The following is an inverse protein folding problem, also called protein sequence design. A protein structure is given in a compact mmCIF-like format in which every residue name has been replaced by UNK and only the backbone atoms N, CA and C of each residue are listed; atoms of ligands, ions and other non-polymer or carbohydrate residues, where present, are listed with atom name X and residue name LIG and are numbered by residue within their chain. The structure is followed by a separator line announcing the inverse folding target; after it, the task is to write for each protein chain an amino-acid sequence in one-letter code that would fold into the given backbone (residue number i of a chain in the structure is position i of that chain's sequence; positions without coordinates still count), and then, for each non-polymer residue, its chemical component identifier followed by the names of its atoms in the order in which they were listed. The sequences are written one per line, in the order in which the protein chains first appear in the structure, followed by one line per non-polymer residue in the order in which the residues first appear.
data_IF_903752071593
#
_entry.id   IF_903752071593
#
_cell.length_a   1.000
_cell.length_b   1.000
_cell.length_c   1.000
_cell.angle_alpha   90.00
_cell.angle_beta   90.00
_cell.angle_gamma   90.00
#
_symmetry.space_group_name_H-M   'P 1'
#
loop_
_entity.id
_entity.type
_entity.pdbx_description
1 polymer ?
#
# COMPACT_ATOMS: atom_id res chain seq x y z
N UNK A 1 5.68 9.55 6.44
CA UNK A 1 5.34 9.74 4.84
C UNK A 1 5.44 8.94 3.75
N UNK A 2 5.68 8.90 2.69
CA UNK A 2 5.69 7.62 2.08
C UNK A 2 6.20 8.10 0.72
N UNK A 3 6.96 7.26 0.26
CA UNK A 3 7.44 7.26 -0.85
C UNK A 3 7.99 5.83 -1.78
N UNK A 4 7.30 6.41 -3.35
CA UNK A 4 7.48 4.87 -3.66
C UNK A 4 8.51 4.95 -5.49
N UNK A 5 9.72 4.34 -5.15
CA UNK A 5 10.37 4.48 -5.66
C UNK A 5 10.64 3.68 -7.22
N UNK A 6 10.96 4.05 -8.50
CA UNK A 6 10.98 3.24 -9.57
C UNK A 6 11.66 1.86 -9.62
N UNK A 7 12.23 1.42 -8.94
CA UNK A 7 13.18 0.50 -8.11
C UNK A 7 12.55 -0.80 -7.63
N UNK A 8 11.05 -0.29 -7.67
CA UNK A 8 10.23 -1.44 -7.24
C UNK A 8 10.24 -1.12 -5.72
N UNK A 9 11.50 -0.11 -4.59
CA UNK A 9 11.51 0.34 -3.05
C UNK A 9 10.54 1.11 -2.75
N UNK A 10 10.37 1.49 -1.45
CA UNK A 10 9.84 2.35 -1.04
C UNK A 10 9.70 2.60 0.34
N UNK A 11 9.18 3.58 0.71
CA UNK A 11 8.47 3.83 2.04
C UNK A 11 6.93 3.86 1.94
N UNK A 12 6.57 3.44 3.92
CA UNK A 12 5.16 3.61 3.54
C UNK A 12 5.16 4.01 5.26
N UNK A 13 4.62 5.15 5.82
CA UNK A 13 4.42 5.36 7.09
C UNK A 13 5.59 4.98 7.65
N UNK A 14 5.94 4.05 8.68
CA UNK A 14 7.17 3.53 9.45
C UNK A 14 7.88 2.20 8.97
N UNK A 15 7.37 1.71 7.63
CA UNK A 15 8.01 0.70 7.25
C UNK A 15 8.83 1.07 5.72
N UNK A 16 9.33 0.16 5.91
CA UNK A 16 10.53 0.03 4.48
C UNK A 16 10.32 -1.60 3.59
N UNK A 17 10.21 -1.70 2.33
CA UNK A 17 10.16 -2.33 1.67
C UNK A 17 9.95 -2.48 0.38
N UNK A 18 9.44 -3.35 -0.33
CA UNK A 18 9.21 -3.52 -1.93
C UNK A 18 7.80 -3.07 -2.55
N UNK A 19 7.30 -2.37 -3.34
CA UNK A 19 5.99 -2.71 -3.97
C UNK A 19 5.87 -2.72 -5.35
N UNK A 20 5.06 -2.84 -5.95
CA UNK A 20 4.77 -3.29 -7.51
C UNK A 20 3.36 -3.29 -8.10
N UNK A 21 2.93 -2.80 -9.00
CA UNK A 21 1.42 -2.91 -9.38
C UNK A 21 1.56 -4.50 -9.52
N UNK A 22 0.37 -5.05 -9.17
CA UNK A 22 -0.03 -6.62 -10.01
C UNK A 22 -0.65 -6.65 -11.24
N UNK A 23 -0.65 -5.58 -12.06
CA UNK A 23 -1.33 -5.51 -13.74
C UNK A 23 -0.65 -4.57 -14.35
N UNK A 24 -0.57 -4.52 -15.27
CA UNK A 24 -0.53 -3.51 -16.20
C UNK A 24 -1.46 -2.39 -16.14
N UNK A 25 -2.99 -2.16 -15.83
CA UNK A 25 -3.53 -1.42 -15.67
C UNK A 25 -3.62 -0.81 -14.24
N UNK A 26 -2.48 -1.39 -13.29
CA UNK A 26 -2.69 -0.09 -12.32
C UNK A 26 -3.59 -0.11 -11.07
N UNK A 27 -4.47 -1.30 -11.40
CA UNK A 27 -5.61 -1.41 -10.59
C UNK A 27 -5.86 -1.49 -9.01
N UNK A 28 -4.22 -2.39 -8.52
CA UNK A 28 -3.58 -3.21 -7.31
C UNK A 28 -2.59 -2.88 -7.24
N UNK A 29 -1.84 -2.55 -6.30
CA UNK A 29 -0.39 -2.40 -5.80
C UNK A 29 -0.03 -3.54 -4.81
N UNK A 30 0.48 -4.09 -4.87
CA UNK A 30 1.37 -5.07 -3.83
C UNK A 30 2.32 -4.07 -2.75
N UNK A 31 2.23 -3.98 -1.43
CA UNK A 31 3.15 -3.54 -0.71
C UNK A 31 3.96 -4.66 0.62
N UNK A 32 5.29 -4.76 0.64
CA UNK A 32 5.55 -5.75 1.47
C UNK A 32 6.38 -5.52 2.34
N UNK A 33 6.30 -4.92 3.38
CA UNK A 33 7.42 -4.19 4.51
C UNK A 33 8.68 -5.31 4.39
N UNK A 34 9.97 -5.45 4.79
CA UNK A 34 10.66 -5.82 5.20
C UNK A 34 10.63 -6.72 6.39
N UNK A 35 10.13 -5.63 7.37
CA UNK A 35 9.95 -6.25 8.99
C UNK A 35 8.91 -7.17 9.26
N UNK A 36 8.32 -7.71 8.04
CA UNK A 36 7.05 -7.55 8.13
C UNK A 36 6.34 -9.43 7.24
N UNK A 37 6.26 -10.33 7.93
CA UNK A 37 5.73 -11.29 6.83
C UNK A 37 4.88 -11.44 5.87
N UNK A 38 4.04 -10.16 5.78
CA UNK A 38 2.57 -10.32 5.47
C UNK A 38 2.63 -9.34 3.99
N UNK A 39 1.93 -9.42 3.13
CA UNK A 39 2.09 -8.97 1.83
C UNK A 39 0.59 -7.89 2.03
N UNK A 40 0.32 -6.79 1.89
CA UNK A 40 -0.56 -5.79 1.39
C UNK A 40 -1.23 -5.97 -0.12
N UNK A 41 -2.08 -6.48 0.18
CA UNK A 41 -2.69 -5.71 -1.64
C UNK A 41 -3.92 -5.14 -1.31
N UNK A 42 -3.56 -3.65 -2.29
CA UNK A 42 -4.32 -2.68 -1.84
C UNK A 42 -4.70 -2.14 -3.30
N UNK A 43 -6.00 -1.79 -3.32
CA UNK A 43 -6.92 -1.70 -4.46
C UNK A 43 -6.33 0.23 -4.73
N UNK A 44 -6.34 0.22 -6.00
CA UNK A 44 -5.72 1.88 -6.28
C UNK A 44 -7.59 2.52 -6.46
N UNK A 45 -7.82 3.41 -6.08
CA UNK A 45 -9.04 4.22 -6.18
C UNK A 45 -8.88 5.06 -7.18
N UNK A 46 -8.06 6.01 -7.10
CA UNK A 46 -6.93 7.17 -7.50
C UNK A 46 -5.70 7.43 -7.70
N UNK A 47 -5.11 7.13 -8.67
CA UNK A 47 -3.95 7.74 -9.53
C UNK A 47 -3.53 8.59 -10.41
N UNK A 48 -3.32 10.06 -9.80
CA UNK A 48 -3.09 11.11 -10.76
C UNK A 48 -1.94 11.67 -10.40
N UNK A 49 -1.27 13.00 -11.31
CA UNK A 49 -0.15 13.70 -11.22
C UNK A 49 -0.45 14.41 -9.19
N UNK A 50 -1.97 14.35 -9.15
CA UNK A 50 -1.80 15.20 -7.88
C UNK A 50 -2.78 14.54 -6.86
N UNK A 51 -2.63 13.36 -7.06
CA UNK A 51 -2.88 12.36 -5.84
C UNK A 51 -3.10 10.69 -6.38
N UNK A 52 -2.39 10.13 -4.94
CA UNK A 52 -2.73 8.45 -5.04
C UNK A 52 -3.53 8.12 -4.13
N UNK A 53 -4.22 7.18 -4.44
CA UNK A 53 -5.48 7.00 -3.07
C UNK A 53 -5.74 5.26 -3.26
N UNK A 54 -5.36 4.51 -1.89
CA UNK A 54 -5.26 3.49 -1.85
C UNK A 54 -6.70 2.62 -0.70
N UNK A 55 -7.15 1.42 -1.05
CA UNK A 55 -7.47 0.83 0.24
C UNK A 55 -7.50 -0.29 0.27
N UNK A 56 -7.23 -1.32 1.53
CA UNK A 56 -6.85 -2.06 1.93
C UNK A 56 -7.25 -2.49 2.87
N UNK A 57 -7.72 -4.25 3.33
CA UNK A 57 -8.43 -4.38 4.59
C UNK A 57 -7.33 -5.33 5.20
N UNK A 58 -7.24 -5.60 6.45
CA UNK A 58 -6.35 -6.37 7.08
C UNK A 58 -6.97 -6.47 8.51
N UNK A 59 -6.98 -7.50 8.67
CA UNK A 59 -7.45 -8.28 10.41
C UNK A 59 -6.85 -7.61 11.47
N UNK A 60 -7.26 -7.40 12.43
CA UNK A 60 -6.63 -7.20 14.02
C UNK A 60 -5.57 -8.38 14.38
N UNK A 61 -4.53 -7.59 14.81
CA UNK A 61 -3.23 -9.15 14.68
C UNK A 61 -3.61 -9.67 16.32
N UNK A 62 -4.76 -9.35 17.15
CA UNK A 62 -5.66 -9.80 18.19
C UNK A 62 -6.73 -10.58 17.81
N UNK A 63 -7.49 -10.03 17.29
CA UNK A 63 -8.84 -10.63 17.12
C UNK A 63 -8.88 -10.09 15.27
N UNK A 64 -8.79 -12.18 14.61
CA UNK A 64 -8.52 -11.93 13.56
C UNK A 64 -9.95 -11.92 12.80
N UNK A 65 -10.80 -11.98 13.40
CA UNK A 65 -12.75 -11.61 13.16
C UNK A 65 -13.40 -10.19 13.12
N UNK A 66 -12.24 -9.51 13.25
CA UNK A 66 -12.38 -7.64 13.31
C UNK A 66 -11.50 -7.85 12.33
N UNK A 67 -11.96 -7.10 11.04
CA UNK A 67 -11.06 -6.51 9.84
C UNK A 67 -11.47 -4.91 9.73
N UNK A 68 -9.53 -4.51 9.87
CA UNK A 68 -9.82 -3.08 9.70
C UNK A 68 -10.15 -2.66 8.26
N UNK A 69 -10.76 -1.87 7.55
CA UNK A 69 -10.90 -0.74 6.71
C UNK A 69 -9.64 0.22 6.22
N UNK A 70 -8.99 -0.08 5.64
CA UNK A 70 -8.29 1.19 5.83
C UNK A 70 -7.78 1.94 4.28
N UNK A 71 -8.04 3.23 4.26
CA UNK A 71 -8.05 4.23 3.09
C UNK A 71 -6.78 4.81 3.14
N UNK A 72 -6.21 5.11 2.40
CA UNK A 72 -4.55 6.17 2.48
C UNK A 72 -4.74 7.03 1.30
N UNK A 73 -4.23 8.03 1.45
CA UNK A 73 -3.78 9.35 0.41
C UNK A 73 -2.72 9.93 0.44
N UNK A 74 -2.37 9.93 -0.72
CA UNK A 74 -0.80 10.54 -1.39
C UNK A 74 -1.37 11.62 -1.60
N UNK A 75 -0.45 12.73 -1.49
CA UNK A 75 -0.03 13.70 -2.19
C UNK A 75 1.66 13.91 -2.43
N UNK A 76 1.57 14.59 -3.75
CA UNK A 76 3.17 14.75 -4.17
C UNK A 76 3.84 15.88 -3.42
N UNK A 77 5.43 15.64 -3.17
CA UNK A 77 5.44 16.66 -2.21
C UNK A 77 5.77 17.96 -3.45
#
# INVERSE_FOLDING_TARGET
EAQFKEDGTGTFGNYTGIWYFTDNKETDIMIKPDTEPIYFKCKVVELTSQSFKITTSAPDRTNPAKVYKIRMTFKPK
#
